data_IF_378409454952
#
_entry.id   IF_378409454952
#
_cell.length_a   1.000
_cell.length_b   1.000
_cell.length_c   1.000
_cell.angle_alpha   90.00
_cell.angle_beta   90.00
_cell.angle_gamma   90.00
#
_symmetry.space_group_name_H-M   'P 1'
#
loop_
_entity.id
_entity.type
_entity.pdbx_description
1 polymer ?
#
# COMPACT_ATOMS: atom_id res chain seq x y z
N UNK A 1 -10.81 21.59 -9.51
CA UNK A 1 -11.62 21.13 -8.57
C UNK A 1 -11.29 19.60 -8.56
N UNK A 2 -10.76 18.93 -7.15
CA UNK A 2 -10.30 17.73 -6.47
C UNK A 2 -10.76 16.78 -7.04
N UNK A 3 -10.14 15.62 -7.96
CA UNK A 3 -11.20 14.87 -8.45
C UNK A 3 -11.30 13.74 -7.43
N UNK A 4 -12.69 13.02 -7.51
CA UNK A 4 -13.68 12.55 -6.65
C UNK A 4 -12.22 10.57 -6.34
N UNK A 5 -12.82 10.75 -4.98
CA UNK A 5 -11.73 9.10 -4.86
C UNK A 5 -11.76 8.13 -5.55
N UNK A 6 -13.30 7.83 -6.04
CA UNK A 6 -13.51 6.35 -6.84
C UNK A 6 -13.05 6.96 -8.54
N UNK A 7 -12.43 8.04 -8.64
CA UNK A 7 -12.07 8.64 -10.23
C UNK A 7 -10.38 8.16 -10.10
N UNK A 8 -10.45 7.94 -8.94
CA UNK A 8 -8.45 8.33 -8.31
C UNK A 8 -7.89 6.67 -8.63
N UNK A 9 -8.93 5.29 -8.05
CA UNK A 9 -9.10 3.98 -8.05
C UNK A 9 -9.55 3.31 -9.12
N UNK A 10 -10.26 4.27 -10.26
CA UNK A 10 -10.59 3.64 -11.41
C UNK A 10 -8.98 3.86 -12.42
N UNK A 11 -8.52 5.44 -12.22
CA UNK A 11 -7.20 5.47 -12.69
C UNK A 11 -5.81 4.61 -12.61
N UNK A 12 -6.23 4.41 -11.27
CA UNK A 12 -5.20 3.71 -10.83
C UNK A 12 -5.02 1.89 -11.38
N UNK A 13 -6.55 1.45 -11.32
CA UNK A 13 -6.76 0.34 -11.89
C UNK A 13 -6.46 -0.02 -13.12
N UNK A 14 -6.81 0.98 -14.18
CA UNK A 14 -6.19 0.94 -15.04
C UNK A 14 -4.92 1.65 -15.85
N UNK A 15 -4.09 2.08 -14.97
CA UNK A 15 -2.66 2.04 -15.03
C UNK A 15 -1.37 0.85 -14.79
N UNK A 16 -2.35 0.73 -13.65
CA UNK A 16 -1.86 -1.42 -13.12
C UNK A 16 -1.76 -2.19 -13.99
N UNK A 17 -3.34 -2.16 -14.83
CA UNK A 17 -3.51 -3.14 -15.59
C UNK A 17 -2.58 -3.29 -16.85
N UNK A 18 -2.08 -2.07 -17.54
CA UNK A 18 -0.97 -1.72 -18.16
C UNK A 18 0.04 -2.38 -17.86
N UNK A 19 0.81 -2.45 -16.58
CA UNK A 19 1.99 -2.29 -16.29
C UNK A 19 2.92 -3.43 -15.82
N UNK A 20 2.07 -4.50 -16.58
CA UNK A 20 1.82 -5.90 -16.23
C UNK A 20 3.56 -6.74 -16.21
N UNK A 21 4.46 -5.78 -16.41
CA UNK A 21 5.66 -6.41 -16.46
C UNK A 21 6.73 -6.05 -15.90
N UNK A 22 7.36 -6.79 -15.28
CA UNK A 22 8.93 -6.37 -14.28
C UNK A 22 8.90 -6.82 -12.86
N UNK A 23 8.31 -8.13 -13.02
CA UNK A 23 9.47 -8.86 -11.73
C UNK A 23 10.54 -9.60 -12.16
N UNK A 24 11.44 -8.50 -11.62
CA UNK A 24 12.82 -9.45 -11.62
C UNK A 24 13.74 -9.01 -10.57
N UNK A 25 14.65 -9.98 -9.90
CA UNK A 25 15.34 -9.75 -8.45
C UNK A 25 16.03 -8.74 -8.45
N UNK A 26 16.53 -8.80 -7.00
CA UNK A 26 17.84 -8.82 -6.40
C UNK A 26 18.08 -7.61 -6.20
N UNK A 27 18.25 -7.21 -4.57
CA UNK A 27 18.92 -6.93 -3.73
C UNK A 27 20.12 -6.15 -3.88
N UNK A 28 19.64 -4.65 -3.62
CA UNK A 28 20.64 -3.42 -3.42
C UNK A 28 20.20 -2.46 -1.84
N UNK A 29 20.53 -3.04 -0.76
CA UNK A 29 20.67 -2.04 -0.14
C UNK A 29 19.34 -1.87 0.90
N UNK A 30 19.84 -1.93 2.68
CA UNK A 30 18.55 -2.55 3.33
C UNK A 30 17.53 -1.18 3.60
N UNK A 31 17.83 0.10 2.92
CA UNK A 31 17.05 1.30 3.05
C UNK A 31 16.14 1.33 1.39
N UNK A 32 16.29 0.50 0.49
CA UNK A 32 15.60 0.27 -0.89
C UNK A 32 14.52 -1.56 -0.72
N UNK A 33 14.60 -1.44 0.59
CA UNK A 33 13.93 -2.82 0.65
C UNK A 33 12.15 -3.38 0.90
N UNK A 34 11.71 -1.91 1.16
CA UNK A 34 10.41 -1.48 1.00
C UNK A 34 10.13 -0.87 -0.21
N UNK A 35 9.22 -1.93 -1.29
CA UNK A 35 8.45 -1.67 -2.32
C UNK A 35 7.11 -0.76 -2.32
N UNK A 36 7.36 0.43 -2.62
CA UNK A 36 5.95 1.32 -2.17
C UNK A 36 5.48 1.06 -3.65
N UNK A 37 4.06 1.28 -3.22
CA UNK A 37 2.62 0.68 -4.49
C UNK A 37 2.67 1.94 -4.98
N UNK A 38 1.90 2.13 -6.61
CA UNK A 38 1.52 2.87 -7.32
C UNK A 38 0.75 3.94 -6.69
N UNK A 39 -0.70 3.15 -6.12
CA UNK A 39 -1.53 3.34 -4.36
C UNK A 39 -1.30 4.34 -3.55
N UNK A 40 0.17 4.37 -3.21
CA UNK A 40 0.55 4.94 -2.12
C UNK A 40 1.22 6.14 -2.88
N UNK A 41 1.70 6.38 -3.78
CA UNK A 41 2.35 7.45 -4.60
C UNK A 41 0.85 8.33 -4.54
N UNK A 42 -0.11 7.72 -4.64
CA UNK A 42 -1.40 8.91 -4.88
C UNK A 42 -2.05 9.57 -3.49
N UNK A 43 -1.68 8.74 -2.28
CA UNK A 43 -2.10 9.44 -1.40
C UNK A 43 -1.77 10.96 -1.39
N UNK A 44 -2.77 11.95 -0.44
CA UNK A 44 -2.50 13.60 -0.71
C UNK A 44 -1.24 13.30 0.49
N UNK A 45 0.00 14.29 -0.20
CA UNK A 45 1.22 14.39 0.59
C UNK A 45 1.36 14.15 2.67
N UNK A 46 0.38 14.84 2.85
CA UNK A 46 0.57 14.67 4.43
C UNK A 46 0.19 13.25 5.01
N UNK A 47 -0.19 12.43 4.11
CA UNK A 47 -1.53 11.21 4.53
C UNK A 47 -0.21 10.10 4.14
N UNK A 48 0.93 10.55 2.75
CA UNK A 48 2.02 9.40 2.57
C UNK A 48 3.09 10.14 3.79
N UNK A 49 3.43 11.09 4.51
CA UNK A 49 4.12 11.53 5.60
C UNK A 49 4.35 11.09 6.80
N UNK A 50 2.94 10.92 6.79
CA UNK A 50 2.45 10.49 8.05
C UNK A 50 2.28 8.69 8.25
N UNK A 51 2.34 8.53 7.15
CA UNK A 51 1.94 6.78 6.91
C UNK A 51 3.11 6.23 7.13
N UNK A 52 4.27 6.99 6.29
CA UNK A 52 5.62 6.51 6.73
C UNK A 52 6.40 6.58 7.75
N UNK A 53 5.80 7.28 8.84
CA UNK A 53 6.52 7.79 9.88
C UNK A 53 5.72 6.54 10.97
N UNK A 54 4.31 6.42 10.88
CA UNK A 54 3.78 5.07 11.48
C UNK A 54 3.94 3.48 10.99
N UNK A 55 4.73 3.53 9.77
CA UNK A 55 5.23 2.24 9.39
C UNK A 55 6.46 2.00 9.70
N UNK A 56 7.52 3.32 9.39
CA UNK A 56 8.96 3.32 10.44
C UNK A 56 8.61 2.19 11.97
N UNK A 57 8.21 2.23 12.47
CA UNK A 57 7.55 1.70 13.87
C UNK A 57 7.37 0.12 13.51
N UNK A 58 6.90 -0.73 12.57
CA UNK A 58 6.89 -2.01 12.40
C UNK A 58 8.13 -2.37 11.94
N UNK A 59 8.29 -3.95 12.05
CA UNK A 59 9.79 -4.75 11.27
C UNK A 59 9.07 -4.56 9.97
N UNK A 60 10.32 -4.81 9.04
CA UNK A 60 10.43 -4.12 7.49
C UNK A 60 9.72 -5.47 7.04
N UNK A 61 9.60 -6.66 7.46
CA UNK A 61 8.94 -7.39 6.44
C UNK A 61 7.57 -7.52 6.90
N UNK A 62 6.75 -6.93 8.24
CA UNK A 62 5.75 -6.52 8.61
C UNK A 62 4.84 -5.49 7.53
N UNK A 63 5.81 -4.66 7.11
CA UNK A 63 6.01 -2.98 6.33
C UNK A 63 5.49 -3.80 4.77
N UNK A 64 6.29 -4.46 4.36
CA UNK A 64 6.20 -4.75 2.82
C UNK A 64 4.84 -5.70 3.11
N UNK A 65 4.63 -6.59 3.76
CA UNK A 65 3.28 -7.78 3.64
C UNK A 65 2.08 -6.95 3.57
N UNK A 66 1.93 -6.07 4.24
CA UNK A 66 1.03 -4.64 4.68
C UNK A 66 0.66 -3.88 3.33
N UNK A 67 1.78 -3.25 3.24
CA UNK A 67 1.85 -2.35 1.58
C UNK A 67 1.23 -3.01 0.70
N UNK A 68 1.53 -4.85 0.24
CA UNK A 68 1.31 -5.63 -0.33
C UNK A 68 0.10 -6.15 -0.51
N UNK A 69 -0.41 -6.51 0.78
CA UNK A 69 -2.05 -6.53 1.31
C UNK A 69 -2.74 -5.40 0.77
N UNK A 70 -2.97 -4.21 1.25
CA UNK A 70 -3.39 -3.37 0.81
C UNK A 70 -3.53 -2.89 -0.63
N UNK A 71 -2.69 -2.94 -1.41
CA UNK A 71 -2.91 -2.81 -2.65
C UNK A 71 -3.75 -3.73 -3.28
N UNK A 72 -3.22 -4.69 -3.21
CA UNK A 72 -4.52 -6.36 -3.26
C UNK A 72 -5.51 -5.77 -3.33
N UNK A 73 -5.68 -5.59 -2.03
CA UNK A 73 -7.43 -5.11 -1.45
C UNK A 73 -8.05 -4.26 -2.28
N UNK A 74 -6.96 -2.77 -2.22
CA UNK A 74 -8.14 -1.88 -3.22
C UNK A 74 -8.04 -1.96 -4.30
N UNK A 75 -6.99 -2.73 -5.43
CA UNK A 75 -7.71 -3.05 -6.36
C UNK A 75 -9.00 -4.44 -6.48
N UNK A 76 -8.96 -5.21 -5.73
CA UNK A 76 -9.82 -6.33 -5.87
C UNK A 76 -10.91 -6.04 -5.10
N UNK A 77 -11.15 -5.24 -4.20
CA UNK A 77 -12.53 -4.51 -3.54
C UNK A 77 -12.72 -3.49 -3.88
N UNK A 78 -14.48 -2.97 -3.54
CA UNK A 78 -14.36 -1.50 -3.74
C UNK A 78 -14.25 -0.31 -2.42
N UNK A 79 -12.50 -0.24 -2.45
CA UNK A 79 -12.47 0.32 -1.00
C UNK A 79 -12.46 1.85 -1.21
N UNK A 80 -13.58 2.52 -0.81
CA UNK A 80 -13.85 3.58 -0.63
C UNK A 80 -13.19 4.64 -0.42
N UNK A 81 -12.37 4.14 1.10
CA UNK A 81 -10.73 5.17 1.49
C UNK A 81 -9.74 4.44 1.83
N UNK A 82 -8.94 4.38 0.71
CA UNK A 82 -7.65 3.61 0.80
C UNK A 82 -6.60 4.47 1.86
N UNK A 83 -6.56 5.60 1.91
CA UNK A 83 -5.71 5.95 2.38
C UNK A 83 -6.09 5.68 4.71
N UNK A 84 -7.65 5.96 4.40
CA UNK A 84 -8.16 5.46 5.84
C UNK A 84 -7.79 4.06 6.03
N UNK A 85 -8.80 2.82 5.05
CA UNK A 85 -7.71 1.64 4.98
C UNK A 85 -6.30 1.19 5.44
N UNK A 86 -5.70 1.56 4.87
CA UNK A 86 -4.26 1.87 5.12
C UNK A 86 -4.13 2.25 6.52
N UNK A 87 -4.35 3.39 7.22
CA UNK A 87 -3.85 3.53 8.57
C UNK A 87 -4.76 2.79 9.47
N UNK A 88 -5.89 2.15 9.31
CA UNK A 88 -6.68 0.76 10.04
C UNK A 88 -5.44 -0.52 9.77
N UNK A 89 -5.29 -0.63 9.50
CA UNK A 89 -4.09 -1.76 9.08
C UNK A 89 -2.86 -1.74 9.77
N UNK A 90 -2.15 -0.56 9.60
CA UNK A 90 -0.99 0.34 10.61
C UNK A 90 -1.37 0.00 11.73
N UNK A 91 -2.61 0.54 12.58
CA UNK A 91 -2.88 0.57 13.85
C UNK A 91 -2.83 -0.37 14.30
N UNK A 92 -3.87 -1.51 13.51
CA UNK A 92 -3.48 -3.25 14.01
C UNK A 92 -2.22 -3.74 13.95
N UNK A 93 -1.40 -3.13 13.14
CA UNK A 93 -0.12 -4.10 12.80
C UNK A 93 0.96 -3.72 14.55
N UNK A 94 0.76 -2.15 14.30
CA UNK A 94 1.13 -1.88 15.91
C UNK A 94 0.91 -2.35 16.93
N UNK A 95 -0.58 -2.79 16.95
CA UNK A 95 -1.20 -3.30 18.34
C UNK A 95 -0.82 -5.45 18.08
N UNK A 96 0.00 -5.74 17.14
CA UNK A 96 0.24 -7.30 16.81
C UNK A 96 -0.85 -8.04 16.54
N UNK A 97 -1.97 -7.29 16.03
CA UNK A 97 -3.37 -7.79 15.47
C UNK A 97 -3.57 -8.05 14.25
N UNK A 98 -2.39 -7.70 13.44
CA UNK A 98 -2.56 -7.66 12.16
C UNK A 98 -2.07 -8.93 11.40
N UNK A 99 -3.20 -9.63 10.94
CA UNK A 99 -3.24 -10.66 9.81
C UNK A 99 -3.44 -10.14 8.60
N UNK A 100 -2.33 -10.92 7.87
CA UNK A 100 -2.07 -10.53 6.28
C UNK A 100 -3.05 -11.82 5.91
N UNK A 101 -3.74 -11.92 5.00
CA UNK A 101 -4.82 -12.66 4.21
C UNK A 101 -3.93 -13.50 3.11
N UNK A 102 -3.96 -14.91 3.33
CA UNK A 102 -3.00 -15.97 3.02
C UNK A 102 -2.90 -15.58 1.71
N UNK A 103 -3.51 -14.62 0.60
CA UNK A 103 -3.54 -14.52 -0.66
C UNK A 103 -2.24 -13.78 -1.44
N UNK A 104 -1.17 -13.31 -0.93
CA UNK A 104 -0.22 -12.78 -1.04
C UNK A 104 0.99 -13.86 -0.46
N UNK A 105 0.98 -15.17 -1.06
CA UNK A 105 2.31 -15.91 -0.48
C UNK A 105 2.21 -16.54 -2.02
#
# INVERSE_FOLDING_TARGET
>A
MPKPSSEVIEYVRRHLENNKINTTERTYGLSKLISYPQLFRLLAKDQQQDALVQLSALPLSTQQLLLNEWQARCLSQDIRNPAGYLFGMIRKAQLGTFRASRFCQ
#
